data_IF_552487142981
#
_entry.id   IF_552487142981
#
_cell.length_a   1.000
_cell.length_b   1.000
_cell.length_c   1.000
_cell.angle_alpha   90.00
_cell.angle_beta   90.00
_cell.angle_gamma   90.00
#
_symmetry.space_group_name_H-M   'P 1'
#
loop_
_entity.id
_entity.type
_entity.pdbx_description
1 polymer ?
#
# COMPACT_ATOMS: atom_id res chain seq x y z
N UNK A 1 0.40 11.67 11.23
CA UNK A 1 0.23 10.47 11.56
C UNK A 1 1.65 9.94 12.65
N UNK A 2 2.99 10.86 13.17
CA UNK A 2 3.35 10.63 14.15
C UNK A 2 2.70 10.33 15.61
N UNK A 3 1.35 11.08 15.82
CA UNK A 3 0.54 11.38 16.74
C UNK A 3 -0.33 10.49 16.59
N UNK A 4 -0.90 9.26 16.14
CA UNK A 4 -1.73 8.47 16.18
C UNK A 4 -1.54 7.31 16.83
N UNK A 5 -1.61 7.12 17.74
CA UNK A 5 -1.64 6.21 18.66
C UNK A 5 -1.61 4.33 18.13
N UNK A 6 -2.79 4.75 17.98
CA UNK A 6 -3.12 3.31 17.15
C UNK A 6 -2.96 2.78 15.83
N UNK A 7 -2.50 1.77 15.61
CA UNK A 7 -2.24 1.45 14.22
C UNK A 7 -3.49 1.14 13.35
N UNK A 8 -4.92 0.61 13.50
CA UNK A 8 -5.81 0.45 13.35
C UNK A 8 -6.24 2.25 11.98
N UNK A 9 -6.08 2.96 13.41
CA UNK A 9 -6.35 4.75 13.28
C UNK A 9 -5.37 5.24 11.67
N UNK A 10 -3.86 4.78 12.31
CA UNK A 10 -3.04 4.82 10.87
C UNK A 10 -3.26 4.36 9.66
N UNK A 11 -3.76 2.94 10.08
CA UNK A 11 -4.16 2.43 8.26
C UNK A 11 -5.50 3.29 8.01
N UNK A 12 -6.45 3.41 8.19
CA UNK A 12 -7.74 4.34 8.29
C UNK A 12 -6.78 5.56 7.75
N UNK A 13 -6.28 6.32 8.35
CA UNK A 13 -5.78 7.55 7.44
C UNK A 13 -5.17 7.10 6.35
N UNK A 14 -4.08 6.34 6.25
CA UNK A 14 -3.25 5.89 4.85
C UNK A 14 -4.33 5.29 3.82
N UNK A 15 -5.24 4.41 4.12
CA UNK A 15 -5.98 4.27 3.01
C UNK A 15 -6.53 5.36 2.22
N UNK A 16 -7.30 6.34 3.20
CA UNK A 16 -7.59 7.46 2.16
C UNK A 16 -6.57 8.53 2.01
N UNK A 17 -5.42 8.50 2.05
CA UNK A 17 -4.68 9.25 1.75
C UNK A 17 -4.08 8.79 -0.05
N UNK A 18 -4.08 7.54 -0.24
CA UNK A 18 -3.74 6.87 -1.64
C UNK A 18 -5.03 7.11 -2.47
N UNK A 19 -4.43 7.11 -4.09
CA UNK A 19 -5.44 6.73 -4.66
C UNK A 19 -5.20 6.21 -6.02
N UNK A 20 -5.92 5.60 -6.93
CA UNK A 20 -6.09 4.42 -7.90
C UNK A 20 -6.49 5.68 -9.02
N UNK A 21 -5.53 5.91 -10.42
CA UNK A 21 -5.99 5.95 -11.30
C UNK A 21 -6.17 4.71 -12.19
N UNK A 22 -7.51 5.02 -12.94
CA UNK A 22 -7.81 3.69 -13.54
C UNK A 22 -7.40 3.91 -14.74
N UNK A 23 -6.27 3.46 -15.55
CA UNK A 23 -6.03 3.61 -16.65
C UNK A 23 -6.01 2.72 -17.39
N UNK A 24 -5.42 1.62 -16.65
CA UNK A 24 -5.28 0.19 -16.85
C UNK A 24 -6.28 -0.09 -17.86
N UNK A 25 -5.62 -1.33 -18.84
CA UNK A 25 -6.87 -1.72 -19.69
C UNK A 25 -7.40 -3.07 -19.14
N UNK A 26 -8.31 -3.35 -20.18
CA UNK A 26 -8.83 -5.29 -19.89
C UNK A 26 -8.20 -6.09 -19.40
N UNK A 27 -8.36 -6.49 -18.10
CA UNK A 27 -7.11 -7.57 -17.43
C UNK A 27 -7.26 -8.02 -16.15
N UNK A 28 -6.39 -8.51 -15.69
CA UNK A 28 -5.78 -8.67 -14.28
C UNK A 28 -4.41 -8.30 -14.47
N UNK A 29 -3.81 -7.39 -13.39
CA UNK A 29 -2.27 -7.31 -13.36
C UNK A 29 -1.49 -7.60 -11.83
N UNK A 30 -0.64 -8.04 -11.96
CA UNK A 30 0.47 -8.29 -11.18
C UNK A 30 1.23 -7.02 -10.45
N UNK A 31 0.92 -6.50 -9.34
CA UNK A 31 1.76 -5.49 -8.91
C UNK A 31 2.75 -5.58 -8.07
N UNK A 32 3.81 -4.99 -8.27
CA UNK A 32 5.27 -5.12 -7.28
C UNK A 32 5.43 -3.76 -6.59
N UNK A 33 4.90 -3.80 -5.68
CA UNK A 33 4.99 -2.63 -4.84
C UNK A 33 6.79 -2.46 -4.27
N UNK A 34 7.42 -1.39 -4.42
CA UNK A 34 8.83 -1.52 -4.27
C UNK A 34 9.23 -0.06 -2.81
N UNK A 35 9.41 -0.26 -1.87
CA UNK A 35 9.49 1.20 -0.74
C UNK A 35 10.88 0.98 -0.22
N UNK A 36 11.70 2.12 0.21
CA UNK A 36 12.79 2.22 1.09
C UNK A 36 12.71 1.95 2.51
N UNK A 37 11.80 2.42 2.87
CA UNK A 37 11.63 2.44 4.39
C UNK A 37 10.17 1.81 5.13
N UNK A 38 10.77 0.23 5.79
CA UNK A 38 9.91 -0.34 6.25
C UNK A 38 10.52 -0.21 7.76
N UNK A 39 9.49 0.45 8.36
CA UNK A 39 9.45 0.64 9.91
C UNK A 39 8.26 -0.24 10.50
N UNK A 40 6.77 0.13 10.31
CA UNK A 40 5.97 -0.76 11.30
C UNK A 40 4.83 -1.31 10.10
N UNK A 41 5.18 -1.40 8.76
CA UNK A 41 4.59 -1.66 7.85
C UNK A 41 3.20 -1.11 7.07
N UNK A 42 2.67 -0.15 8.21
CA UNK A 42 0.81 0.11 7.78
C UNK A 42 0.92 0.60 6.95
N UNK A 43 2.04 1.54 6.20
CA UNK A 43 1.96 2.15 4.65
C UNK A 43 1.51 1.11 4.11
N UNK A 44 2.57 0.03 3.80
CA UNK A 44 2.32 -0.58 2.79
C UNK A 44 0.89 -1.60 2.97
N UNK A 45 0.62 -1.85 4.21
CA UNK A 45 -0.60 -2.61 4.35
C UNK A 45 -1.98 -1.58 3.39
N UNK A 46 -2.30 -0.39 4.04
CA UNK A 46 -2.94 0.87 3.61
C UNK A 46 -2.78 0.58 1.97
N UNK A 47 -1.30 0.45 1.28
CA UNK A 47 -1.52 1.04 -0.38
C UNK A 47 -1.56 -0.30 -0.78
N UNK A 48 -1.48 -1.78 -0.23
CA UNK A 48 -2.25 -2.90 -0.97
C UNK A 48 -3.54 -3.00 -0.48
N UNK A 49 -4.15 -2.77 0.48
CA UNK A 49 -5.65 -2.78 0.91
C UNK A 49 -6.37 -1.88 -0.30
N UNK A 50 -5.79 -0.71 -0.85
CA UNK A 50 -6.41 0.17 -2.11
C UNK A 50 -6.12 -0.79 -2.99
N UNK A 51 -4.97 -0.70 -3.35
CA UNK A 51 -4.95 -1.85 -4.77
C UNK A 51 -5.94 -2.80 -5.12
N UNK A 52 -5.69 -3.92 -3.95
CA UNK A 52 -6.82 -4.63 -3.90
C UNK A 52 -8.34 -4.36 -4.07
N UNK A 53 -8.50 -3.27 -3.91
CA UNK A 53 -10.29 -2.45 -4.12
C UNK A 53 -10.14 -2.53 -5.48
N UNK A 54 -9.46 -2.69 -6.72
CA UNK A 54 -9.48 -2.86 -8.28
C UNK A 54 -9.53 -3.99 -8.49
N UNK A 55 -10.48 -4.41 -9.41
CA UNK A 55 -10.97 -5.53 -10.13
C UNK A 55 -10.12 -5.86 -11.32
N UNK A 56 -9.19 -4.57 -11.53
CA UNK A 56 -7.88 -4.75 -12.94
C UNK A 56 -6.79 -5.37 -11.70
N UNK A 57 -6.63 -5.64 -10.32
CA UNK A 57 -5.54 -6.23 -9.82
C UNK A 57 -5.50 -8.03 -9.25
N UNK A 58 -5.03 -8.29 -9.93
CA UNK A 58 -4.51 -9.89 -9.46
C UNK A 58 -3.89 -9.56 -8.05
N UNK A 59 -2.23 -9.93 -8.27
CA UNK A 59 -1.30 -10.45 -7.07
C UNK A 59 -1.02 -8.98 -6.65
N UNK A 60 -0.47 -8.80 -5.29
CA UNK A 60 0.34 -7.42 -5.01
C UNK A 60 1.76 -8.41 -4.65
N UNK A 61 2.64 -8.15 -4.69
CA UNK A 61 3.81 -8.92 -4.06
C UNK A 61 4.64 -7.10 -3.52
N UNK A 62 5.54 -7.50 -2.49
CA UNK A 62 6.24 -6.52 -2.09
C UNK A 62 7.52 -6.46 -1.94
N UNK A 63 8.16 -6.00 -2.30
CA UNK A 63 10.10 -5.33 -2.21
C UNK A 63 10.20 -4.27 -1.27
N UNK A 64 10.69 -4.90 0.04
CA UNK A 64 11.32 -3.32 0.63
C UNK A 64 13.02 -3.39 0.89
N UNK A 65 13.74 -2.33 0.95
CA UNK A 65 15.58 -2.28 0.45
C UNK A 65 15.32 -1.27 2.08
N UNK A 66 15.11 -1.86 3.34
CA UNK A 66 15.36 -1.07 4.14
C UNK A 66 16.54 -1.02 5.10
N UNK A 67 17.68 0.08 5.09
CA UNK A 67 18.32 0.01 6.20
C UNK A 67 18.46 0.17 7.48
N UNK A 68 18.31 -0.76 8.35
CA UNK A 68 18.50 -0.43 9.92
C UNK A 68 19.74 0.08 10.12
N UNK A 69 19.73 1.10 11.39
CA UNK A 69 20.80 1.10 12.45
C UNK A 69 20.81 0.53 13.25
#
# INVERSE_FOLDING_TARGET
MKDIALREDKIHALVNAFKINDFLPGGKFNVLLIDDLFDTGSSLEAATQVLKSSAKIGNVYVATVTRKR
#
